data_IF_345581973483
#
_entry.id   IF_345581973483
#
_cell.length_a   1.000
_cell.length_b   1.000
_cell.length_c   1.000
_cell.angle_alpha   90.00
_cell.angle_beta   90.00
_cell.angle_gamma   90.00
#
_symmetry.space_group_name_H-M   'P 1'
#
loop_
_entity.id
_entity.type
_entity.pdbx_description
1 polymer ?
#
# COMPACT_ATOMS: atom_id res chain seq x y z
N UNK A 1 -17.41 -1.44 0.06
CA UNK A 1 -16.48 -1.61 0.35
C UNK A 1 -16.27 -2.52 1.63
N UNK A 2 -14.88 -2.93 1.02
CA UNK A 2 -14.72 -4.03 2.44
C UNK A 2 -14.23 -3.37 3.69
N UNK A 3 -13.01 -2.28 3.68
CA UNK A 3 -13.21 -1.70 4.66
C UNK A 3 -13.83 -1.57 5.51
N UNK A 4 -14.89 -0.45 4.95
CA UNK A 4 -16.43 -0.28 5.84
C UNK A 4 -17.63 -1.09 6.28
N UNK A 5 -17.58 -2.08 5.49
CA UNK A 5 -17.74 -3.65 6.03
C UNK A 5 -17.09 -4.14 7.51
N UNK A 6 -15.58 -3.75 7.13
CA UNK A 6 -15.06 -4.31 8.37
C UNK A 6 -15.04 -3.30 9.66
N UNK A 7 -15.21 -2.09 9.30
CA UNK A 7 -14.95 -1.53 10.60
C UNK A 7 -16.78 -1.71 11.48
N UNK A 8 -17.85 -1.46 10.53
CA UNK A 8 -19.02 -2.04 10.55
C UNK A 8 -19.01 -2.87 11.45
N UNK A 9 -18.60 -4.07 11.30
CA UNK A 9 -18.31 -5.18 11.89
C UNK A 9 -18.09 -5.14 13.64
N UNK A 10 -16.80 -4.76 13.40
CA UNK A 10 -16.41 -4.29 14.42
C UNK A 10 -17.13 -3.29 15.45
N UNK A 11 -17.52 -2.41 15.11
CA UNK A 11 -19.11 -1.36 15.52
C UNK A 11 -20.24 -2.40 16.38
N UNK A 12 -20.58 -2.96 15.69
CA UNK A 12 -21.53 -4.43 15.88
C UNK A 12 -21.27 -5.34 17.08
N UNK A 13 -19.69 -5.39 17.18
CA UNK A 13 -18.97 -6.76 17.95
C UNK A 13 -19.22 -5.30 19.73
N UNK A 14 -19.10 -4.44 19.32
CA UNK A 14 -18.61 -3.12 20.19
C UNK A 14 -16.95 -2.80 20.61
N UNK A 15 -16.30 -3.57 19.56
CA UNK A 15 -14.72 -3.36 19.81
C UNK A 15 -14.76 -1.86 19.26
N UNK A 16 -15.06 -1.12 18.35
CA UNK A 16 -15.15 -0.06 17.85
C UNK A 16 -16.03 1.03 17.95
N UNK A 17 -16.11 2.14 18.42
CA UNK A 17 -17.02 3.55 18.08
C UNK A 17 -17.55 3.63 16.67
N UNK A 18 -18.47 3.50 16.56
CA UNK A 18 -19.67 3.86 15.34
C UNK A 18 -19.12 5.17 14.84
N UNK A 19 -18.32 5.99 15.38
CA UNK A 19 -18.90 7.80 14.92
C UNK A 19 -17.75 8.20 14.85
N UNK A 20 -16.46 6.98 14.90
CA UNK A 20 -14.89 8.22 14.72
C UNK A 20 -14.63 7.40 13.26
N UNK A 21 -15.14 6.95 12.69
CA UNK A 21 -14.73 6.50 11.20
C UNK A 21 -15.43 7.19 10.04
N UNK A 22 -15.09 7.56 8.90
CA UNK A 22 -15.46 7.91 7.76
C UNK A 22 -14.96 7.08 6.95
N UNK A 23 -15.50 6.97 5.78
CA UNK A 23 -15.36 6.64 4.60
C UNK A 23 -15.99 7.08 3.31
N UNK A 24 -14.81 7.18 2.56
CA UNK A 24 -15.25 8.50 1.28
C UNK A 24 -14.63 7.93 -0.27
N UNK A 25 -14.99 7.91 -1.15
CA UNK A 25 -14.54 8.16 -2.46
C UNK A 25 -13.80 9.43 -3.11
N UNK A 26 -12.56 9.39 -3.09
CA UNK A 26 -11.83 10.80 -3.64
C UNK A 26 -10.61 10.37 -3.94
N UNK A 27 -10.44 11.66 -4.88
CA UNK A 27 -9.24 12.02 -5.50
C UNK A 27 -7.84 11.91 -4.81
N UNK A 28 -6.77 11.35 -4.94
CA UNK A 28 -5.53 11.59 -4.13
C UNK A 28 -5.35 12.74 -4.01
N UNK A 29 -5.07 13.82 -5.46
CA UNK A 29 -5.17 15.11 -5.96
C UNK A 29 -6.18 16.13 -5.29
N UNK A 30 -7.04 15.72 -4.91
CA UNK A 30 -8.33 16.68 -4.23
C UNK A 30 -8.93 15.82 -3.21
N UNK A 31 -8.41 16.07 -1.71
CA UNK A 31 -8.71 15.19 -0.82
C UNK A 31 -10.19 15.65 -0.01
N UNK A 32 -10.95 15.64 0.22
CA UNK A 32 -12.56 16.13 1.20
C UNK A 32 -11.83 16.48 2.40
N UNK A 33 -10.97 16.89 2.95
CA UNK A 33 -10.23 17.12 3.95
C UNK A 33 -10.09 18.27 4.12
N UNK A 34 -9.96 19.24 4.82
CA UNK A 34 -10.11 20.72 5.73
C UNK A 34 -8.85 21.02 5.76
N UNK A 35 -8.23 22.06 5.05
CA UNK A 35 -6.81 22.40 5.05
C UNK A 35 -5.96 22.23 6.92
N UNK A 36 -4.99 22.14 7.52
CA UNK A 36 -4.26 22.06 7.98
C UNK A 36 -5.05 21.07 9.50
N UNK A 37 -5.53 20.02 9.39
CA UNK A 37 -6.52 19.47 10.29
C UNK A 37 -6.44 18.25 10.34
N UNK A 38 -4.85 17.55 9.81
CA UNK A 38 -4.48 16.51 10.09
C UNK A 38 -3.80 16.47 10.68
N UNK A 39 -3.48 15.15 11.63
CA UNK A 39 -2.26 15.05 12.41
C UNK A 39 -1.30 14.49 12.05
N UNK A 40 -1.70 13.36 11.01
CA UNK A 40 -0.88 11.62 10.45
C UNK A 40 -2.09 11.93 9.40
N UNK A 41 -0.91 11.36 8.06
CA UNK A 41 -1.80 11.25 7.05
C UNK A 41 -0.75 9.57 7.18
N UNK A 42 -1.87 8.50 6.45
CA UNK A 42 -1.10 7.78 5.59
C UNK A 42 -1.28 7.46 4.28
N UNK A 43 -0.40 7.16 3.65
CA UNK A 43 -0.07 6.47 2.46
C UNK A 43 -0.06 5.02 2.25
N UNK A 44 -0.74 3.93 2.00
CA UNK A 44 -0.57 3.06 1.53
C UNK A 44 -0.66 2.53 0.57
N UNK A 45 0.33 2.09 -0.44
CA UNK A 45 0.16 1.15 -1.49
C UNK A 45 -0.05 2.22 -2.87
N UNK A 46 -0.60 3.74 -2.69
CA UNK A 46 -1.41 4.42 -3.38
C UNK A 46 -0.05 5.95 -4.24
N UNK A 47 -0.92 5.96 -5.18
CA UNK A 47 0.19 7.51 -5.63
C UNK A 47 -0.24 8.52 -4.81
N UNK A 48 0.93 9.23 -4.92
CA UNK A 48 1.87 10.25 -4.60
C UNK A 48 1.07 11.46 -4.55
N UNK A 49 0.56 12.54 -3.99
CA UNK A 49 0.20 14.21 -4.36
C UNK A 49 0.80 14.91 -2.65
N UNK A 50 2.32 15.31 -2.85
CA UNK A 50 2.96 15.79 -1.68
C UNK A 50 2.27 17.40 -1.39
N UNK A 51 1.77 18.22 -2.74
CA UNK A 51 0.99 19.76 -2.36
C UNK A 51 -0.20 19.11 -1.74
N UNK A 52 -1.11 18.08 -1.83
CA UNK A 52 -2.34 17.79 -0.86
C UNK A 52 -1.85 17.40 0.12
N UNK A 53 -1.11 16.22 0.66
CA UNK A 53 -0.34 16.39 1.87
C UNK A 53 -0.04 17.31 2.55
N UNK A 54 0.94 17.92 1.95
CA UNK A 54 1.01 19.65 2.94
C UNK A 54 0.19 20.35 3.08
N UNK A 55 -1.03 20.32 2.35
CA UNK A 55 -3.00 21.15 2.25
C UNK A 55 -3.34 20.75 3.43
N UNK A 56 -3.48 19.34 3.96
CA UNK A 56 -4.36 18.55 4.43
C UNK A 56 -3.46 18.39 5.96
N UNK A 57 -2.04 18.43 6.30
CA UNK A 57 -1.44 18.40 7.18
C UNK A 57 -1.45 19.21 8.32
N UNK A 58 -1.90 19.79 9.43
CA UNK A 58 -1.04 20.50 10.15
C UNK A 58 0.33 20.82 10.44
N UNK A 59 0.55 21.74 10.82
CA UNK A 59 2.15 21.85 11.28
C UNK A 59 2.85 21.30 12.21
N UNK A 60 3.89 20.47 12.06
CA UNK A 60 4.82 18.78 12.77
C UNK A 60 3.65 17.67 12.65
N UNK A 61 2.62 17.87 11.32
CA UNK A 61 2.26 16.97 11.16
C UNK A 61 2.89 15.45 10.67
N UNK A 62 2.22 14.16 11.04
CA UNK A 62 3.50 13.55 10.59
C UNK A 62 2.84 12.74 9.20
N UNK A 63 3.50 12.16 7.81
CA UNK A 63 3.30 11.43 6.93
C UNK A 63 3.74 9.91 6.68
N UNK A 64 2.59 9.14 6.93
CA UNK A 64 3.67 7.42 6.81
C UNK A 64 3.16 7.19 5.07
N UNK A 65 4.09 6.57 5.00
CA UNK A 65 4.52 6.06 3.34
C UNK A 65 4.56 4.14 3.57
N UNK A 66 3.50 3.69 3.27
CA UNK A 66 3.82 1.78 2.97
C UNK A 66 4.11 2.22 1.49
N UNK A 67 5.51 1.48 0.88
CA UNK A 67 6.02 1.17 -0.16
C UNK A 67 6.26 -0.25 -0.19
N UNK A 68 6.65 -0.90 -1.52
CA UNK A 68 7.52 -1.60 -1.93
C UNK A 68 8.46 -1.71 -1.76
N UNK A 69 9.39 -2.05 -1.39
CA UNK A 69 10.69 -2.58 -1.71
C UNK A 69 11.40 -3.28 -3.11
N UNK A 70 12.47 -3.15 -3.17
CA UNK A 70 13.18 -3.55 -4.88
C UNK A 70 12.76 -5.29 -4.64
N UNK A 71 12.52 -6.07 -3.93
CA UNK A 71 12.31 -7.33 -4.03
C UNK A 71 11.18 -7.67 -3.54
N UNK A 72 10.07 -6.91 -3.66
CA UNK A 72 8.42 -7.11 -2.87
C UNK A 72 8.15 -8.10 -4.18
N UNK A 73 7.82 -9.12 -3.36
CA UNK A 73 6.30 -10.16 -4.26
C UNK A 73 8.00 -10.66 -5.23
N UNK A 74 8.96 -11.27 -5.20
CA UNK A 74 9.67 -11.48 -6.25
C UNK A 74 9.40 -13.05 -6.92
N UNK A 75 8.67 -13.85 -5.88
CA UNK A 75 8.76 -15.27 -6.89
C UNK A 75 7.16 -15.01 -7.73
N UNK A 76 6.18 -14.03 -7.45
CA UNK A 76 5.69 -14.25 -8.21
C UNK A 76 5.79 -13.35 -9.17
N UNK A 77 7.07 -12.63 -9.17
CA UNK A 77 7.25 -11.72 -10.43
C UNK A 77 8.20 -13.09 -10.84
N UNK A 78 8.73 -14.20 -10.55
CA UNK A 78 9.57 -15.32 -11.25
C UNK A 78 8.42 -15.85 -12.35
N UNK A 79 7.18 -15.83 -11.43
CA UNK A 79 6.63 -16.86 -12.00
C UNK A 79 6.02 -16.30 -13.28
N UNK A 80 5.57 -14.64 -13.14
CA UNK A 80 4.71 -14.31 -14.42
C UNK A 80 5.71 -13.92 -15.60
N UNK A 81 7.40 -13.46 -15.35
CA UNK A 81 8.31 -12.87 -16.04
C UNK A 81 9.09 -13.67 -16.53
N UNK A 82 9.48 -13.52 -18.04
CA UNK A 82 10.90 -14.32 -18.23
C UNK A 82 12.27 -13.27 -17.67
N UNK A 83 12.04 -12.24 -17.52
CA UNK A 83 13.27 -11.81 -16.74
C UNK A 83 12.39 -10.76 -15.84
N UNK A 84 12.54 -11.18 -14.41
CA UNK A 84 12.07 -10.65 -13.58
C UNK A 84 12.90 -9.16 -13.41
N UNK A 85 12.66 -8.07 -12.74
CA UNK A 85 13.18 -6.70 -12.37
C UNK A 85 12.81 -6.70 -10.79
N UNK A 86 14.01 -5.80 -10.22
CA UNK A 86 13.64 -5.28 -8.86
C UNK A 86 12.75 -3.92 -9.12
N UNK A 87 12.17 -3.87 -8.19
CA UNK A 87 11.35 -2.49 -8.01
C UNK A 87 11.82 -1.28 -7.75
N UNK A 88 11.86 0.16 -8.31
CA UNK A 88 12.62 1.17 -8.01
C UNK A 88 12.65 1.41 -6.48
N UNK A 89 13.61 2.26 -6.03
CA UNK A 89 14.09 2.05 -4.40
C UNK A 89 12.84 3.83 -4.09
N UNK A 90 12.63 3.19 -3.35
CA UNK A 90 11.65 4.73 -2.99
C UNK A 90 12.50 5.33 -1.64
N UNK A 91 13.41 6.49 -2.21
CA UNK A 91 14.41 7.30 -1.64
C UNK A 91 14.12 8.58 -2.12
N UNK A 92 13.24 9.22 -1.71
CA UNK A 92 12.91 10.49 -2.00
C UNK A 92 12.57 11.92 -0.90
N UNK A 93 13.23 12.43 -1.09
CA UNK A 93 13.05 14.05 -0.44
C UNK A 93 12.06 14.63 -0.97
N UNK A 94 11.17 15.63 0.11
CA UNK A 94 10.27 15.75 -0.43
C UNK A 94 10.07 17.58 0.49
N UNK A 95 10.10 18.95 -0.19
CA UNK A 95 9.95 20.08 0.00
C UNK A 95 8.81 20.17 1.01
N UNK A 96 8.86 20.94 2.15
CA UNK A 96 8.51 20.73 3.46
C UNK A 96 8.61 19.88 4.25
N UNK A 97 8.88 18.93 3.78
CA UNK A 97 9.33 17.58 5.05
C UNK A 97 10.37 16.77 5.42
N UNK A 98 10.25 16.52 6.22
CA UNK A 98 11.74 15.89 6.87
C UNK A 98 11.54 14.29 7.20
N UNK A 99 12.34 13.50 6.22
CA UNK A 99 12.03 11.83 6.75
C UNK A 99 12.87 11.84 7.96
N UNK A 100 12.20 11.31 9.16
CA UNK A 100 12.42 11.02 10.68
C UNK A 100 12.92 9.61 10.73
N UNK A 101 11.91 8.69 10.43
CA UNK A 101 12.17 7.21 10.42
C UNK A 101 11.89 6.45 9.16
N UNK A 102 12.70 5.22 8.79
CA UNK A 102 12.31 4.55 7.91
C UNK A 102 12.96 3.03 8.19
N UNK A 103 11.53 2.08 8.16
CA UNK A 103 11.95 0.99 8.91
C UNK A 103 11.56 0.06 7.26
N UNK A 104 11.88 -1.14 7.73
CA UNK A 104 12.03 -2.44 6.29
C UNK A 104 11.59 -3.25 7.16
N UNK A 105 10.01 -3.59 6.48
CA UNK A 105 9.50 -4.73 7.06
C UNK A 105 9.44 -5.93 6.23
N UNK A 106 10.19 -7.01 6.15
CA UNK A 106 10.36 -8.26 5.39
C UNK A 106 10.10 -9.26 5.86
N UNK A 107 9.16 -10.24 4.91
CA UNK A 107 8.74 -11.51 5.72
C UNK A 107 8.21 -12.39 4.44
N UNK A 108 7.92 -13.69 4.88
CA UNK A 108 7.49 -14.36 3.41
C UNK A 108 5.75 -14.78 3.98
N UNK A 109 5.14 -14.89 2.65
CA UNK A 109 3.76 -15.73 3.21
C UNK A 109 4.02 -16.87 2.37
N UNK A 110 2.65 -18.08 2.59
CA UNK A 110 2.79 -19.21 1.99
C UNK A 110 1.23 -19.12 1.55
N UNK A 111 0.86 -18.79 -0.03
CA UNK A 111 0.00 -19.02 -0.38
C UNK A 111 -0.54 -20.52 -0.90
N UNK A 112 -1.48 -21.10 0.12
CA UNK A 112 -1.22 -22.81 0.02
C UNK A 112 -2.35 -23.34 -1.24
N UNK A 113 -2.79 -22.67 -2.14
CA UNK A 113 -3.91 -23.23 -2.77
C UNK A 113 -3.65 -21.82 -3.92
N UNK A 114 -4.58 -22.53 -5.21
CA UNK A 114 -4.70 -21.45 -6.57
C UNK A 114 -5.57 -19.98 -5.85
N UNK A 115 -6.50 -20.16 -5.52
CA UNK A 115 -7.29 -18.93 -5.65
C UNK A 115 -6.72 -17.64 -4.07
N UNK A 116 -5.37 -18.17 -3.40
CA UNK A 116 -4.99 -17.03 -2.89
C UNK A 116 -3.93 -16.70 -3.74
N UNK A 117 -3.48 -17.07 -4.95
CA UNK A 117 -2.23 -16.73 -5.39
C UNK A 117 -2.96 -15.75 -6.60
N UNK A 118 -4.08 -16.37 -6.99
CA UNK A 118 -4.92 -15.51 -8.00
C UNK A 118 -5.49 -14.52 -7.73
N UNK A 119 -5.62 -14.47 -6.55
CA UNK A 119 -5.90 -13.13 -5.31
C UNK A 119 -4.80 -12.02 -5.08
N UNK A 120 -3.88 -12.56 -4.77
CA UNK A 120 -3.07 -11.72 -4.69
C UNK A 120 -2.37 -11.04 -5.83
N UNK A 121 -2.61 -12.13 -7.34
CA UNK A 121 -1.75 -11.58 -8.39
C UNK A 121 -3.01 -10.11 -9.14
N UNK A 122 -4.51 -10.63 -8.54
CA UNK A 122 -5.25 -9.52 -8.94
C UNK A 122 -5.20 -8.08 -8.57
N UNK A 123 -4.95 -8.05 -6.78
CA UNK A 123 -4.42 -6.79 -6.46
C UNK A 123 -3.68 -6.10 -6.90
N UNK A 124 -2.31 -6.79 -7.59
CA UNK A 124 -0.73 -6.39 -8.22
C UNK A 124 -1.31 -5.16 -9.65
N UNK A 125 -0.20 -4.20 -9.71
CA UNK A 125 -0.61 -4.05 -11.11
C UNK A 125 0.25 -4.99 -12.16
N UNK A 126 0.78 -5.90 -12.15
CA UNK A 126 1.51 -6.62 -13.01
C UNK A 126 0.02 -7.37 -13.92
N UNK A 127 -1.31 -7.55 -13.04
CA UNK A 127 -2.37 -7.72 -13.68
C UNK A 127 -2.66 -7.49 -14.87
N UNK A 128 -2.45 -6.00 -15.01
CA UNK A 128 -2.61 -5.39 -15.98
C UNK A 128 -1.62 -5.33 -17.27
N UNK A 129 -0.36 -6.01 -16.95
CA UNK A 129 0.71 -5.99 -17.58
C UNK A 129 1.41 -7.39 -18.44
N UNK A 130 0.72 -8.43 -17.99
CA UNK A 130 1.29 -9.95 -17.62
C UNK A 130 0.26 -10.35 -19.75
N UNK A 131 1.40 -11.12 -20.15
CA UNK A 131 0.98 -11.52 -21.16
C UNK A 131 0.24 -13.13 -20.47
N UNK A 132 -0.94 -13.15 -21.43
CA UNK A 132 -1.82 -14.83 -21.32
C UNK A 132 -1.29 -15.52 -21.30
N UNK A 133 -0.23 -16.06 -21.46
CA UNK A 133 0.88 -17.17 -21.30
C UNK A 133 1.16 -17.34 -20.33
N UNK A 134 1.85 -16.23 -19.65
CA UNK A 134 1.88 -15.55 -17.69
C UNK A 134 0.95 -15.98 -17.12
N UNK A 135 -0.02 -15.44 -17.41
CA UNK A 135 -1.29 -16.01 -16.58
C UNK A 135 -1.23 -17.45 -16.69
N UNK A 136 -1.65 -18.18 -17.58
CA UNK A 136 -1.58 -19.39 -17.47
C UNK A 136 -0.54 -20.57 -16.89
N UNK A 137 0.90 -19.99 -16.84
CA UNK A 137 1.95 -20.29 -15.90
C UNK A 137 1.36 -20.18 -14.52
N UNK A 138 0.98 -18.97 -14.12
CA UNK A 138 0.51 -18.45 -13.16
C UNK A 138 -0.84 -19.86 -12.50
N UNK A 139 -1.64 -19.58 -13.23
CA UNK A 139 -2.93 -20.55 -13.01
C UNK A 139 -2.92 -22.31 -12.64
N UNK A 140 -1.20 -22.23 -12.79
CA UNK A 140 -1.00 -23.54 -13.03
C UNK A 140 -0.18 -23.82 -11.51
N UNK A 141 0.11 -23.07 -10.48
CA UNK A 141 1.41 -23.22 -9.67
C UNK A 141 0.78 -24.06 -8.33
N UNK A 142 -0.56 -24.19 -7.87
CA UNK A 142 -1.00 -24.62 -6.96
C UNK A 142 -0.93 -24.21 -5.26
N UNK A 143 0.68 -23.87 -4.98
CA UNK A 143 0.66 -23.06 -3.91
C UNK A 143 2.09 -22.26 -4.85
N UNK A 144 2.15 -21.40 -3.51
CA UNK A 144 3.37 -20.59 -3.72
C UNK A 144 3.77 -19.37 -2.90
N UNK A 145 5.38 -19.43 -2.57
CA UNK A 145 5.85 -18.95 -1.16
C UNK A 145 6.53 -17.46 -1.84
N UNK A 146 6.27 -16.70 -1.50
CA UNK A 146 6.76 -15.56 -1.90
C UNK A 146 7.10 -14.43 -0.96
N UNK A 147 8.70 -13.63 -1.28
CA UNK A 147 8.86 -13.03 0.10
C UNK A 147 7.58 -11.52 -0.21
N UNK A 148 7.59 -10.83 0.93
CA UNK A 148 6.60 -9.95 2.00
C UNK A 148 7.83 -8.81 1.65
N UNK A 149 8.73 -7.56 0.74
CA UNK A 149 9.61 -6.97 1.42
C UNK A 149 8.48 -5.36 1.06
N UNK A 150 8.53 -4.42 2.51
CA UNK A 150 7.66 -3.58 2.40
C UNK A 150 8.04 -2.33 2.88
N UNK A 151 9.06 -0.93 2.65
CA UNK A 151 9.20 -0.01 3.53
C UNK A 151 8.47 0.76 4.01
N UNK A 152 8.35 1.47 5.67
CA UNK A 152 7.89 1.99 6.06
C UNK A 152 8.35 3.26 6.39
N UNK A 153 8.00 4.46 5.66
CA UNK A 153 8.96 5.71 5.89
C UNK A 153 8.10 6.43 6.42
N UNK A 154 8.63 7.50 7.63
CA UNK A 154 7.70 8.53 8.57
C UNK A 154 8.45 9.80 7.94
N UNK A 155 7.64 10.74 7.39
CA UNK A 155 7.70 12.06 7.56
C UNK A 155 7.66 13.31 8.31
N UNK A 156 8.08 14.34 8.83
CA UNK A 156 7.39 15.13 9.79
C UNK A 156 7.26 15.72 8.69
N UNK A 157 6.18 16.78 8.32
CA UNK A 157 5.59 18.36 8.50
C UNK A 157 6.67 19.40 8.77
N UNK A 158 7.32 20.29 8.48
CA UNK A 158 8.69 21.77 8.75
C UNK A 158 7.57 22.49 8.75
N UNK A 159 6.61 23.02 8.00
CA UNK A 159 5.51 24.00 8.49
C UNK A 159 4.82 24.63 8.99
#
# INVERSE_FOLDING_TARGET
DAAAKGYAALCRSGQAPADRVQYGVASVFELPVKDHSCHVVTNLFAPVCIEEYHRVLRRGGILIFAVTSTRHLWELKESIYDQPYENEKFDHEYEGFEMVDKQKVHTTIDLVCQQDIDDLFTMTPYYYKSSVESVRRLHSLGQLTTQLDVDIITYRAKF
#
